data_IF_344362632783
#
_entry.id   IF_344362632783
#
_cell.length_a   1.000
_cell.length_b   1.000
_cell.length_c   1.000
_cell.angle_alpha   90.00
_cell.angle_beta   90.00
_cell.angle_gamma   90.00
#
_symmetry.space_group_name_H-M   'P 1'
#
loop_
_entity.id
_entity.type
_entity.pdbx_description
1 polymer ?
#
# COMPACT_ATOMS: atom_id res chain seq x y z
N UNK A 1 -18.54 -6.69 11.16
CA UNK A 1 -17.42 -5.93 10.66
C UNK A 1 -17.34 -5.91 9.68
N UNK A 2 -17.28 -5.69 8.03
CA UNK A 2 -17.08 -5.55 6.87
C UNK A 2 -15.89 -5.91 6.73
N UNK A 3 -15.42 -7.23 6.44
CA UNK A 3 -13.92 -7.66 6.22
C UNK A 3 -12.97 -7.31 5.02
N UNK A 4 -14.02 -6.86 4.14
CA UNK A 4 -13.43 -7.13 2.78
C UNK A 4 -13.23 -5.35 1.88
N UNK A 5 -13.26 -4.54 2.67
CA UNK A 5 -12.09 -3.25 1.64
C UNK A 5 -10.49 -3.77 1.41
N UNK A 6 -10.72 -3.70 0.03
CA UNK A 6 -9.93 -4.18 -1.10
C UNK A 6 -9.15 -2.92 -1.25
N UNK A 7 -7.90 -2.02 -1.14
CA UNK A 7 -7.81 -0.63 -1.43
C UNK A 7 -6.82 -0.98 -3.08
N UNK A 8 -7.72 -0.27 -3.56
CA UNK A 8 -7.48 -0.03 -5.12
C UNK A 8 -6.56 1.36 -5.70
N UNK A 9 -5.92 0.93 -6.61
CA UNK A 9 -5.08 2.17 -6.74
C UNK A 9 -4.79 2.27 -8.69
N UNK A 10 -5.64 3.39 -9.68
CA UNK A 10 -5.72 3.11 -10.32
C UNK A 10 -4.27 3.56 -11.48
N UNK A 11 -3.15 2.78 -11.65
CA UNK A 11 -1.80 2.92 -11.92
C UNK A 11 -2.24 3.61 -13.24
N UNK A 12 -3.33 3.48 -14.07
CA UNK A 12 -3.46 4.96 -15.37
C UNK A 12 -3.86 6.17 -14.74
N UNK A 13 -4.18 6.40 -13.78
CA UNK A 13 -4.86 7.47 -13.82
C UNK A 13 -4.47 8.50 -12.38
N UNK A 14 -3.58 7.57 -11.16
CA UNK A 14 -2.86 8.00 -10.25
C UNK A 14 -1.43 8.32 -10.46
N UNK A 15 -0.92 9.12 -11.41
CA UNK A 15 0.20 9.26 -11.16
C UNK A 15 1.43 9.32 -10.50
N UNK A 16 1.22 8.88 -9.34
CA UNK A 16 2.03 9.10 -8.32
C UNK A 16 1.65 7.87 -7.44
N UNK A 17 1.18 6.48 -8.29
CA UNK A 17 0.67 5.07 -7.48
C UNK A 17 2.27 4.43 -6.70
N UNK A 18 3.29 5.37 -7.56
CA UNK A 18 4.48 4.80 -7.14
C UNK A 18 4.76 5.27 -4.97
N UNK A 19 4.48 5.99 -4.76
CA UNK A 19 4.36 6.94 -3.58
C UNK A 19 4.00 6.16 -2.70
N UNK A 20 3.25 4.73 -2.94
CA UNK A 20 2.55 4.22 -1.87
C UNK A 20 3.69 3.22 -1.76
N UNK A 21 4.39 2.75 -2.25
CA UNK A 21 5.18 1.60 -2.32
C UNK A 21 6.33 2.01 -1.51
N UNK A 22 7.09 3.64 -2.18
CA UNK A 22 7.66 4.52 -0.84
C UNK A 22 7.18 4.93 0.67
N UNK A 23 5.92 4.99 0.38
CA UNK A 23 5.19 5.10 2.10
C UNK A 23 5.59 4.74 3.04
N UNK A 24 6.24 3.42 3.16
CA UNK A 24 6.56 2.65 4.09
C UNK A 24 8.36 2.58 3.74
N UNK A 25 9.04 3.03 4.95
CA UNK A 25 10.18 3.01 4.80
C UNK A 25 11.00 1.98 4.96
N UNK A 26 10.21 0.64 5.03
CA UNK A 26 10.92 -0.90 5.16
C UNK A 26 10.44 -1.47 3.67
N UNK A 27 9.74 -1.14 2.69
CA UNK A 27 9.24 -1.24 1.43
C UNK A 27 8.06 -2.35 1.67
N UNK A 28 7.08 -2.36 2.91
CA UNK A 28 6.05 -3.34 3.00
C UNK A 28 5.11 -3.05 1.77
N UNK A 29 4.95 -2.72 1.29
CA UNK A 29 3.59 -2.08 0.26
C UNK A 29 4.09 -2.41 -1.09
N UNK A 30 3.34 -3.14 -2.11
CA UNK A 30 2.80 -3.06 -3.39
C UNK A 30 1.73 -3.35 -3.93
N UNK A 31 2.11 -2.74 -4.88
CA UNK A 31 0.45 -2.62 -5.88
C UNK A 31 1.23 -3.84 -6.87
N UNK A 32 0.01 -4.63 -6.87
CA UNK A 32 0.21 -5.67 -7.71
C UNK A 32 -0.97 -5.50 -8.69
N UNK A 33 -0.59 -6.38 -9.72
CA UNK A 33 -1.18 -6.09 -11.10
C UNK A 33 -2.74 -6.00 -11.24
N UNK A 34 -3.58 -6.69 -10.71
CA UNK A 34 -4.48 -6.06 -10.50
C UNK A 34 -5.01 -4.94 -9.63
N UNK A 35 -4.35 -4.33 -9.74
CA UNK A 35 -4.79 -2.91 -8.87
C UNK A 35 -4.62 -2.59 -7.20
N UNK A 36 -5.00 -4.01 -6.59
CA UNK A 36 -4.99 -4.26 -5.20
C UNK A 36 -3.59 -3.60 -4.38
N UNK A 37 -4.03 -2.99 -3.69
CA UNK A 37 -2.70 -2.92 -2.64
C UNK A 37 -2.56 -3.82 -1.53
N UNK A 38 -1.12 -4.69 -1.75
CA UNK A 38 -0.87 -6.03 -0.90
C UNK A 38 0.20 -5.24 0.43
N UNK A 39 -0.33 -5.82 1.62
CA UNK A 39 0.38 -5.04 2.61
C UNK A 39 1.23 -6.34 3.49
N UNK A 40 2.62 -6.27 3.84
CA UNK A 40 3.14 -7.41 4.49
C UNK A 40 3.38 -6.94 5.98
N UNK A 41 1.96 -7.39 6.76
CA UNK A 41 1.60 -6.98 8.33
C UNK A 41 2.29 -7.93 9.19
N UNK A 42 3.26 -8.56 8.66
CA UNK A 42 4.19 -9.40 9.34
C UNK A 42 5.26 -9.13 9.77
N UNK A 43 5.82 -8.22 8.64
CA UNK A 43 7.09 -7.67 9.05
C UNK A 43 6.72 -5.70 9.36
N UNK A 44 5.47 -5.30 9.90
CA UNK A 44 5.27 -3.95 10.12
C UNK A 44 5.14 -3.57 11.57
N UNK A 45 6.28 -2.71 11.34
CA UNK A 45 6.91 -2.31 12.61
C UNK A 45 6.15 -1.94 13.97
N UNK A 46 4.76 -0.89 13.19
CA UNK A 46 3.97 0.21 13.54
C UNK A 46 5.15 1.28 13.51
N UNK A 47 5.91 1.86 12.91
CA UNK A 47 7.09 2.88 13.28
C UNK A 47 6.04 4.44 12.44
N UNK A 48 4.65 3.82 12.49
CA UNK A 48 3.96 5.19 11.78
C UNK A 48 4.29 5.62 10.64
N UNK A 49 5.92 5.14 10.16
CA UNK A 49 6.40 6.51 8.67
C UNK A 49 5.58 6.24 7.64
N UNK A 50 4.39 5.89 7.36
CA UNK A 50 3.24 5.54 6.20
C UNK A 50 1.95 6.60 6.72
N UNK A 51 2.29 7.45 7.43
CA UNK A 51 1.23 8.81 8.43
C UNK A 51 1.90 10.24 8.37
N UNK A 52 3.05 10.36 8.01
CA UNK A 52 4.13 11.26 7.79
C UNK A 52 3.79 12.05 6.87
#
# INVERSE_FOLDING_TARGET
>A
MDSTKKFVVDKEKDVEWELIEEACPIGLFEIQEDNTIAWDRDKCMTCLGCLG
#
